data_IF_899444047537
#
_entry.id   IF_899444047537
#
_cell.length_a   1.000
_cell.length_b   1.000
_cell.length_c   1.000
_cell.angle_alpha   90.00
_cell.angle_beta   90.00
_cell.angle_gamma   90.00
#
_symmetry.space_group_name_H-M   'P 1'
#
loop_
_entity.id
_entity.type
_entity.pdbx_description
1 polymer ?
#
# COMPACT_ATOMS: atom_id res chain seq x y z
N UNK A 1 -40.08 6.30 -23.79
CA UNK A 1 -38.73 6.26 -24.13
C UNK A 1 -38.07 7.27 -23.73
N UNK A 2 -38.92 8.54 -23.04
CA UNK A 2 -38.01 9.48 -22.49
C UNK A 2 -37.36 8.79 -20.73
N UNK A 3 -38.48 8.22 -20.21
CA UNK A 3 -38.02 7.17 -18.72
C UNK A 3 -36.78 6.48 -19.18
N UNK A 4 -36.89 5.63 -20.10
CA UNK A 4 -35.93 5.01 -20.13
C UNK A 4 -34.87 5.07 -20.54
N UNK A 5 -34.54 6.30 -20.80
CA UNK A 5 -33.75 7.18 -21.84
C UNK A 5 -33.23 7.85 -20.33
N UNK A 6 -33.73 8.35 -19.17
CA UNK A 6 -33.60 8.95 -18.02
C UNK A 6 -33.02 7.94 -17.24
N UNK A 7 -33.55 6.52 -17.05
CA UNK A 7 -33.33 5.70 -16.00
C UNK A 7 -31.30 5.19 -16.73
N UNK A 8 -30.95 5.27 -18.25
CA UNK A 8 -30.14 4.37 -19.09
C UNK A 8 -28.70 5.82 -18.79
N UNK A 9 -29.24 6.78 -18.53
CA UNK A 9 -28.09 7.81 -18.11
C UNK A 9 -27.72 8.44 -16.62
N UNK A 10 -28.84 8.02 -15.92
CA UNK A 10 -28.54 7.69 -14.67
C UNK A 10 -27.32 6.36 -14.23
N UNK A 11 -28.06 5.52 -14.86
CA UNK A 11 -26.95 4.23 -14.59
C UNK A 11 -25.45 4.47 -14.91
N UNK A 12 -25.53 5.14 -16.31
CA UNK A 12 -24.29 5.58 -16.91
C UNK A 12 -23.29 6.42 -15.99
N UNK A 13 -24.33 7.84 -15.54
CA UNK A 13 -23.55 8.06 -14.37
C UNK A 13 -23.02 7.64 -13.47
N UNK A 14 -23.63 6.36 -12.55
CA UNK A 14 -23.40 5.64 -11.21
C UNK A 14 -22.23 5.05 -11.66
N UNK A 15 -21.78 4.34 -12.59
CA UNK A 15 -20.98 3.45 -13.09
C UNK A 15 -19.39 4.22 -13.52
N UNK A 16 -19.48 5.50 -13.76
CA UNK A 16 -18.73 6.27 -13.94
C UNK A 16 -17.99 6.56 -12.66
N UNK A 17 -19.30 6.83 -11.56
CA UNK A 17 -18.52 7.78 -10.53
C UNK A 17 -18.18 6.17 -9.66
N UNK A 18 -18.62 5.31 -10.03
CA UNK A 18 -18.36 4.00 -9.58
C UNK A 18 -16.50 3.89 -10.08
N UNK A 19 -16.62 3.39 -11.12
CA UNK A 19 -14.93 3.57 -11.60
C UNK A 19 -13.82 4.69 -10.91
N UNK A 20 -14.76 6.08 -11.38
CA UNK A 20 -13.39 7.15 -10.43
C UNK A 20 -13.58 6.38 -8.60
N UNK A 21 -14.74 5.99 -8.05
CA UNK A 21 -14.14 5.74 -6.67
C UNK A 21 -13.01 4.71 -6.78
N UNK A 22 -13.79 3.87 -7.33
CA UNK A 22 -12.87 2.42 -7.39
C UNK A 22 -11.44 2.88 -7.74
N UNK A 23 -10.88 3.27 -9.04
CA UNK A 23 -9.95 3.91 -8.87
C UNK A 23 -8.97 5.27 -8.11
N UNK A 24 -9.95 5.61 -7.22
CA UNK A 24 -9.56 6.47 -5.98
C UNK A 24 -9.06 5.93 -4.74
N UNK A 25 -9.63 4.24 -4.51
CA UNK A 25 -9.70 3.58 -3.35
C UNK A 25 -8.66 2.56 -3.58
N UNK A 26 -8.87 2.01 -4.88
CA UNK A 26 -7.49 0.84 -5.04
C UNK A 26 -6.55 1.14 -6.10
N UNK A 27 -6.63 2.05 -6.70
CA UNK A 27 -5.10 2.97 -7.84
C UNK A 27 -4.75 1.43 -8.30
N UNK A 28 -4.73 0.43 -8.92
CA UNK A 28 -4.47 -0.44 -8.95
C UNK A 28 -3.38 -0.44 -10.21
N UNK A 29 -2.33 -0.82 -9.76
CA UNK A 29 -0.72 -0.40 -10.98
C UNK A 29 -0.64 0.64 -11.16
N UNK A 30 -1.11 1.84 -10.20
CA UNK A 30 -0.69 2.95 -10.63
C UNK A 30 0.45 3.54 -10.36
N UNK A 31 0.41 2.29 -9.21
CA UNK A 31 2.17 3.52 -8.32
C UNK A 31 3.07 2.20 -8.49
N UNK A 32 4.67 2.51 -8.44
CA UNK A 32 5.72 1.16 -8.31
C UNK A 32 5.72 1.26 -6.68
N UNK A 33 6.30 -0.32 -6.49
CA UNK A 33 5.94 -0.67 -5.08
C UNK A 33 6.76 0.37 -4.30
N UNK A 34 7.89 0.72 -5.06
CA UNK A 34 9.21 2.36 -4.64
C UNK A 34 8.77 3.31 -4.40
N UNK A 35 7.63 3.59 -4.99
CA UNK A 35 6.80 4.65 -4.54
C UNK A 35 6.10 4.33 -3.01
N UNK A 36 5.39 3.66 -3.03
CA UNK A 36 4.58 3.62 -1.86
C UNK A 36 5.39 2.84 -0.45
N UNK A 37 6.47 2.21 -0.92
CA UNK A 37 7.28 2.37 0.00
C UNK A 37 7.55 3.32 0.43
N UNK A 38 8.63 4.33 -0.50
CA UNK A 38 9.04 5.78 -0.07
C UNK A 38 7.86 6.66 0.77
N UNK A 39 6.72 6.73 0.62
CA UNK A 39 5.51 6.93 1.45
C UNK A 39 5.32 6.29 2.85
N UNK A 40 5.16 5.37 2.73
CA UNK A 40 5.30 4.98 4.10
C UNK A 40 6.68 5.18 4.75
N UNK A 41 7.71 4.59 4.26
CA UNK A 41 8.86 5.60 4.76
C UNK A 41 8.92 6.50 5.78
N UNK A 42 8.64 7.53 4.29
CA UNK A 42 8.51 9.45 4.78
C UNK A 42 7.51 9.41 6.26
N UNK A 43 6.57 8.67 5.97
CA UNK A 43 5.48 8.77 6.80
C UNK A 43 5.71 8.19 8.39
N UNK A 44 6.56 7.55 8.57
CA UNK A 44 7.54 6.80 9.55
C UNK A 44 8.38 7.60 10.23
N UNK A 45 9.43 8.01 9.12
CA UNK A 45 10.26 8.86 9.56
C UNK A 45 10.04 9.87 10.39
N UNK A 46 8.86 10.85 9.74
CA UNK A 46 8.48 12.06 10.59
C UNK A 46 9.41 12.79 11.67
N UNK A 47 8.69 13.51 12.22
CA UNK A 47 9.56 14.38 13.98
C UNK A 47 11.14 13.65 14.33
N UNK A 48 10.36 12.01 14.61
CA UNK A 48 11.25 11.23 16.08
C UNK A 48 13.33 11.62 15.33
N UNK A 49 13.00 11.35 14.04
CA UNK A 49 14.27 11.18 13.51
C UNK A 49 15.46 12.36 14.08
N UNK A 50 14.54 13.45 13.86
CA UNK A 50 15.72 15.02 14.02
C UNK A 50 16.17 14.74 15.70
N UNK A 51 15.06 14.16 16.73
CA UNK A 51 15.55 14.45 18.09
C UNK A 51 16.50 12.98 18.77
N UNK A 52 15.77 11.23 17.81
CA UNK A 52 16.12 10.37 18.32
C UNK A 52 17.89 10.37 17.71
N UNK A 53 17.84 10.74 16.87
CA UNK A 53 19.29 10.14 16.23
C UNK A 53 20.63 10.93 16.96
N UNK A 54 20.11 12.32 16.90
CA UNK A 54 21.56 13.26 18.09
C UNK A 54 20.84 12.77 19.76
N UNK A 55 20.08 12.54 20.13
CA UNK A 55 19.82 11.80 21.20
C UNK A 55 20.42 10.64 21.70
N UNK A 56 20.15 9.11 20.63
CA UNK A 56 21.23 8.17 20.69
C UNK A 56 22.44 8.66 20.66
N UNK A 57 23.38 9.25 20.23
CA UNK A 57 24.49 9.80 19.74
C UNK A 57 25.13 10.27 20.44
N UNK A 58 24.66 11.08 21.25
CA UNK A 58 25.03 11.66 22.41
C UNK A 58 25.08 11.41 23.77
N UNK A 59 24.17 9.89 24.35
CA UNK A 59 23.94 9.11 24.82
C UNK A 59 24.72 8.09 24.81
N UNK A 60 25.08 6.82 23.59
CA UNK A 60 25.63 6.12 23.63
C UNK A 60 27.16 6.46 22.47
N UNK A 61 26.97 7.40 21.62
CA UNK A 61 28.22 7.71 20.86
C UNK A 61 27.76 6.50 19.68
N UNK A 62 28.98 6.70 19.16
CA UNK A 62 29.07 6.15 17.60
C UNK A 62 28.35 4.56 17.28
N UNK A 63 27.94 3.92 18.88
CA UNK A 63 27.22 2.68 18.78
C UNK A 63 25.80 2.72 18.69
N UNK A 64 25.45 4.04 19.45
CA UNK A 64 24.04 4.27 19.36
C UNK A 64 23.46 4.43 17.72
N UNK A 65 24.06 5.63 17.06
CA UNK A 65 23.82 5.61 15.71
C UNK A 65 23.81 4.37 14.68
N UNK A 66 24.53 3.54 15.21
CA UNK A 66 25.07 1.94 14.59
C UNK A 66 23.71 1.10 14.65
N UNK A 67 23.70 0.92 16.48
CA UNK A 67 22.04 0.85 16.96
C UNK A 67 20.53 0.83 16.38
N UNK A 68 20.49 1.98 16.21
CA UNK A 68 19.49 3.05 16.08
C UNK A 68 19.59 2.54 14.16
N UNK A 69 20.42 2.97 13.54
CA UNK A 69 20.29 2.58 12.03
C UNK A 69 20.06 0.95 11.50
N UNK A 70 20.92 0.03 12.68
CA UNK A 70 20.30 -0.98 12.06
C UNK A 70 19.19 -1.75 12.50
N UNK A 71 18.92 -1.02 13.52
CA UNK A 71 17.11 -1.26 13.66
C UNK A 71 16.20 -1.12 12.81
N UNK A 72 16.43 0.33 12.40
CA UNK A 72 15.56 1.02 11.70
C UNK A 72 15.59 -0.34 9.74
N UNK A 73 17.08 -0.72 9.73
CA UNK A 73 16.83 -1.77 8.50
C UNK A 73 16.04 -2.85 8.69
N UNK A 74 15.96 -3.48 9.88
CA UNK A 74 15.54 -4.45 10.24
C UNK A 74 14.08 -4.22 10.06
N UNK A 75 13.61 -3.12 10.35
CA UNK A 75 12.20 -3.13 10.17
C UNK A 75 11.67 -3.06 8.60
N UNK A 76 12.27 -2.65 7.89
CA UNK A 76 12.45 -2.62 6.12
C UNK A 76 12.55 -3.94 5.37
N UNK A 77 13.82 -4.57 6.25
CA UNK A 77 13.33 -6.36 5.64
C UNK A 77 12.64 -7.01 5.80
N UNK A 78 12.06 -6.60 7.14
CA UNK A 78 10.63 -7.52 7.98
C UNK A 78 9.61 -7.23 6.77
N UNK A 79 9.64 -6.51 6.52
CA UNK A 79 7.99 -5.65 5.58
C UNK A 79 8.42 -6.05 4.14
N UNK A 80 9.48 -6.29 3.52
CA UNK A 80 10.07 -7.00 2.55
C UNK A 80 9.77 -8.59 2.52
N UNK A 81 9.82 -9.23 3.56
CA UNK A 81 9.49 -10.24 3.48
C UNK A 81 7.82 -10.48 3.34
N UNK A 82 7.36 -10.00 4.72
CA UNK A 82 5.90 -9.58 4.50
C UNK A 82 4.94 -9.49 3.38
N UNK A 83 6.03 -8.12 2.38
CA UNK A 83 5.19 -8.32 1.15
C UNK A 83 5.04 -8.97 -0.19
N UNK A 84 6.21 -10.34 0.24
CA UNK A 84 6.33 -11.43 -0.46
C UNK A 84 5.50 -12.31 -0.02
N UNK A 85 4.98 -12.34 1.18
CA UNK A 85 4.20 -13.34 1.67
C UNK A 85 2.52 -13.02 0.92
N UNK A 86 2.07 -11.91 1.24
CA UNK A 86 1.06 -11.08 1.09
C UNK A 86 0.74 -10.90 -0.48
N UNK A 87 1.65 -10.88 -1.09
CA UNK A 87 1.53 -11.01 -2.88
C UNK A 87 1.32 -12.86 -3.65
N UNK A 88 2.21 -13.48 -2.65
CA UNK A 88 1.67 -14.98 -2.65
C UNK A 88 0.46 -15.08 -2.66
N UNK A 89 0.26 -14.58 -1.21
CA UNK A 89 -1.31 -15.66 -1.07
C UNK A 89 -2.55 -14.52 -1.87
N UNK A 90 -1.87 -13.31 -2.07
CA UNK A 90 -3.26 -12.79 -3.05
C UNK A 90 -3.52 -13.21 -4.07
N UNK A 91 -2.49 -13.91 -5.20
CA UNK A 91 -2.05 -14.44 -6.04
C UNK A 91 -3.07 -15.74 -6.07
N UNK A 92 -2.87 -16.50 -5.08
CA UNK A 92 -3.63 -17.36 -4.69
C UNK A 92 -5.56 -17.22 -4.48
N UNK A 93 -5.65 -16.66 -3.85
CA UNK A 93 -6.67 -16.41 -3.81
C UNK A 93 -7.64 -15.39 -5.12
N UNK A 94 -6.73 -15.30 -5.90
CA UNK A 94 -6.92 -14.77 -7.82
C UNK A 94 -7.59 -16.00 -8.47
N UNK A 95 -6.42 -16.87 -7.96
CA UNK A 95 -6.79 -18.12 -9.08
C UNK A 95 -7.95 -18.87 -8.25
N UNK A 96 -8.14 -19.26 -6.98
CA UNK A 96 -9.11 -19.79 -6.58
C UNK A 96 -10.53 -19.35 -7.11
N UNK A 97 -10.76 -18.16 -7.35
CA UNK A 97 -11.97 -16.78 -7.81
C UNK A 97 -12.08 -17.66 -9.65
N UNK A 98 -11.05 -17.74 -10.05
CA UNK A 98 -11.50 -18.08 -11.80
C UNK A 98 -12.03 -19.77 -11.32
N UNK A 99 -11.61 -20.36 -10.37
CA UNK A 99 -12.06 -21.99 -11.00
C UNK A 99 -13.62 -21.96 -10.21
N UNK A 100 -14.20 -21.35 -9.49
CA UNK A 100 -15.27 -21.17 -9.30
C UNK A 100 -16.37 -20.44 -10.21
N UNK A 101 -16.29 -20.08 -11.12
CA UNK A 101 -17.06 -19.38 -12.68
C UNK A 101 -17.09 -20.86 -13.82
N UNK A 102 -16.60 -21.09 -13.34
CA UNK A 102 -16.54 -22.33 -14.61
C UNK A 102 -17.49 -24.19 -14.18
N UNK A 103 -17.77 -24.19 -13.01
CA UNK A 103 -18.33 -25.12 -12.62
C UNK A 103 -20.01 -25.11 -12.05
N UNK A 104 -20.96 -23.80 -12.70
CA UNK A 104 -22.46 -24.11 -13.36
C UNK A 104 -22.88 -24.14 -14.53
#
# INVERSE_FOLDING_TARGET
>A
AATVYAMMKRFRSSSNALDFADDYYTARGRFSGLTIGLSFFASSMGSWVVFAVPEATATIGWFGLIGYSSSSVAVLIIFMFLGVEVRTRMKEYASAGYTSHEGF
#
